data_IF_303267677000
#
_entry.id   IF_303267677000
#
_cell.length_a   1.000
_cell.length_b   1.000
_cell.length_c   1.000
_cell.angle_alpha   90.00
_cell.angle_beta   90.00
_cell.angle_gamma   90.00
#
_symmetry.space_group_name_H-M   'P 1'
#
loop_
_entity.id
_entity.type
_entity.pdbx_description
1 polymer ?
#
# COMPACT_ATOMS: atom_id res chain seq x y z
N UNK A 1 -20.04 -16.45 13.67
CA UNK A 1 -20.12 -18.30 13.22
C UNK A 1 -19.60 -18.96 14.65
N UNK A 2 -20.56 -20.21 14.78
CA UNK A 2 -19.59 -20.88 16.63
C UNK A 2 -18.45 -20.93 16.27
N UNK A 3 -17.87 -21.27 17.61
CA UNK A 3 -16.36 -21.29 17.60
C UNK A 3 -16.28 -22.67 17.56
N UNK A 4 -16.75 -23.78 17.69
CA UNK A 4 -16.89 -25.13 17.87
C UNK A 4 -18.14 -26.23 17.51
N UNK A 5 -17.79 -27.12 16.41
CA UNK A 5 -16.62 -27.16 15.97
C UNK A 5 -16.30 -26.23 14.73
N UNK A 6 -15.12 -26.41 14.25
CA UNK A 6 -14.85 -25.43 13.01
C UNK A 6 -14.41 -26.06 12.07
N UNK A 7 -14.55 -25.63 10.79
CA UNK A 7 -14.47 -25.84 9.49
C UNK A 7 -13.22 -26.94 9.77
N UNK A 8 -12.62 -28.39 8.93
CA UNK A 8 -11.88 -29.14 8.84
C UNK A 8 -11.30 -28.83 7.76
N UNK A 9 -11.77 -28.24 6.19
CA UNK A 9 -11.10 -28.23 5.12
C UNK A 9 -12.13 -27.41 4.18
N UNK A 10 -11.42 -26.34 3.00
CA UNK A 10 -11.77 -25.51 2.76
C UNK A 10 -11.00 -25.55 1.50
N UNK A 11 -12.00 -25.07 0.20
CA UNK A 11 -11.63 -25.27 -1.34
C UNK A 11 -12.03 -23.80 -1.61
N UNK A 12 -10.71 -23.10 -2.05
CA UNK A 12 -11.27 -21.77 -3.10
C UNK A 12 -11.49 -21.92 -4.55
N UNK A 13 -12.61 -21.49 -5.41
CA UNK A 13 -12.42 -21.09 -6.53
C UNK A 13 -12.82 -19.87 -6.82
N UNK A 14 -11.80 -19.47 -8.21
CA UNK A 14 -12.00 -18.00 -8.36
C UNK A 14 -12.83 -18.35 -9.81
N UNK A 15 -13.65 -17.45 -9.61
CA UNK A 15 -14.19 -16.78 -10.55
C UNK A 15 -14.80 -15.82 -11.61
N UNK A 16 -14.52 -15.80 -13.12
CA UNK A 16 -14.01 -14.34 -13.51
C UNK A 16 -15.14 -14.72 -14.99
N UNK A 17 -15.73 -13.58 -15.20
CA UNK A 17 -16.12 -13.78 -16.17
C UNK A 17 -15.79 -13.13 -17.54
N UNK A 18 -15.47 -14.25 -18.35
CA UNK A 18 -14.45 -13.54 -19.09
C UNK A 18 -14.58 -14.36 -20.83
N UNK A 19 -15.32 -13.52 -21.59
CA UNK A 19 -15.54 -13.77 -23.13
C UNK A 19 -14.79 -14.13 -24.28
N UNK A 20 -14.23 -14.91 -24.98
CA UNK A 20 -13.46 -15.37 -25.92
C UNK A 20 -14.45 -15.64 -27.36
N UNK A 21 -13.48 -14.80 -28.20
CA UNK A 21 -13.89 -15.29 -29.90
C UNK A 21 -12.64 -15.56 -30.46
N UNK A 22 -12.91 -16.77 -30.94
CA UNK A 22 -12.09 -17.32 -31.55
C UNK A 22 -11.78 -17.34 -33.36
N UNK A 23 -11.15 -17.01 -34.17
CA UNK A 23 -10.85 -17.00 -35.42
C UNK A 23 -10.85 -18.55 -36.11
N UNK A 24 -12.10 -19.14 -37.01
CA UNK A 24 -11.72 -20.38 -37.92
C UNK A 24 -10.90 -20.54 -38.50
N UNK A 25 -10.76 -19.32 -39.14
CA UNK A 25 -10.03 -18.82 -40.41
C UNK A 25 -8.33 -18.85 -39.97
N UNK A 26 -8.08 -18.21 -38.57
CA UNK A 26 -6.53 -17.74 -38.65
C UNK A 26 -6.24 -18.10 -37.47
N UNK A 27 -7.06 -19.04 -36.27
CA UNK A 27 -6.81 -19.47 -34.64
C UNK A 27 -7.01 -17.97 -33.90
N UNK A 28 -6.81 -16.98 -34.48
CA UNK A 28 -6.46 -15.98 -33.50
C UNK A 28 -7.80 -15.91 -32.62
N UNK A 29 -7.62 -15.39 -31.20
CA UNK A 29 -8.39 -15.35 -30.17
C UNK A 29 -8.13 -14.13 -29.89
N UNK A 30 -9.86 -13.33 -29.27
CA UNK A 30 -9.57 -12.18 -28.83
C UNK A 30 -10.31 -12.71 -27.71
N UNK A 31 -9.86 -11.98 -26.11
CA UNK A 31 -10.26 -12.41 -25.09
C UNK A 31 -10.82 -11.08 -24.64
N UNK A 32 -12.32 -11.27 -23.96
CA UNK A 32 -12.96 -9.84 -22.98
C UNK A 32 -13.18 -10.49 -21.36
N UNK A 33 -12.77 -9.22 -21.12
CA UNK A 33 -12.64 -9.64 -19.21
C UNK A 33 -14.20 -8.74 -19.22
N UNK A 34 -15.11 -9.16 -18.05
CA UNK A 34 -15.97 -8.64 -17.90
C UNK A 34 -15.62 -8.30 -15.92
N UNK A 35 -16.61 -7.60 -15.48
CA UNK A 35 -16.18 -6.96 -14.47
C UNK A 35 -16.33 -7.96 -12.90
N UNK A 36 -17.18 -9.26 -13.39
CA UNK A 36 -17.43 -10.16 -12.58
C UNK A 36 -16.54 -11.02 -12.07
N UNK A 37 -15.85 -10.69 -11.18
CA UNK A 37 -15.06 -11.51 -10.13
C UNK A 37 -15.39 -11.82 -9.05
N UNK A 38 -15.37 -13.15 -8.63
CA UNK A 38 -16.10 -13.49 -7.30
C UNK A 38 -15.14 -14.98 -6.66
N UNK A 39 -14.93 -15.03 -5.65
CA UNK A 39 -14.17 -15.96 -5.08
C UNK A 39 -15.78 -17.03 -4.48
N UNK A 40 -15.63 -18.06 -4.65
CA UNK A 40 -16.42 -19.37 -4.43
C UNK A 40 -15.29 -20.09 -3.11
N UNK A 41 -15.92 -20.47 -1.67
CA UNK A 41 -15.60 -21.03 -0.92
C UNK A 41 -16.31 -22.45 -0.55
N UNK A 42 -15.94 -23.93 -0.58
CA UNK A 42 -16.73 -24.92 -0.57
C UNK A 42 -15.78 -25.29 0.52
N UNK A 43 -16.96 -25.42 1.49
CA UNK A 43 -15.99 -25.96 3.23
C UNK A 43 -17.12 -27.02 3.92
N UNK A 44 -16.05 -27.71 4.43
CA UNK A 44 -16.57 -29.02 5.01
C UNK A 44 -16.79 -29.34 6.71
N UNK A 45 -17.42 -29.18 7.25
CA UNK A 45 -17.93 -29.39 8.97
C UNK A 45 -18.06 -30.79 9.28
N UNK A 46 -16.74 -30.92 10.05
CA UNK A 46 -16.64 -32.43 10.88
C UNK A 46 -18.28 -33.35 11.30
N UNK A 47 -18.12 -34.65 11.32
CA UNK A 47 -19.46 -35.06 11.99
C UNK A 47 -19.32 -34.89 13.24
N UNK A 48 -20.95 -34.55 13.46
CA UNK A 48 -21.45 -33.91 14.23
C UNK A 48 -22.57 -34.30 15.52
N UNK A 49 -22.75 -34.72 16.33
CA UNK A 49 -23.46 -34.82 17.37
C UNK A 49 -25.04 -33.50 17.18
N UNK A 50 -26.27 -33.98 16.70
CA UNK A 50 -27.52 -33.38 16.47
C UNK A 50 -27.26 -31.75 17.56
N UNK A 51 -27.25 -32.16 18.89
CA UNK A 51 -26.89 -31.08 19.64
C UNK A 51 -25.91 -30.32 19.74
N UNK A 52 -25.04 -30.26 18.91
CA UNK A 52 -24.13 -29.03 18.32
C UNK A 52 -24.19 -28.63 17.10
N UNK A 53 -24.94 -29.65 16.01
CA UNK A 53 -25.28 -29.20 14.63
C UNK A 53 -26.24 -28.01 14.67
N UNK A 54 -27.10 -27.95 15.62
CA UNK A 54 -28.13 -26.89 16.14
C UNK A 54 -27.85 -25.93 16.10
N UNK A 55 -26.31 -25.24 16.47
CA UNK A 55 -25.95 -23.82 16.73
C UNK A 55 -25.64 -23.59 15.16
N UNK A 56 -24.89 -24.44 14.40
CA UNK A 56 -24.28 -24.32 12.83
C UNK A 56 -25.86 -23.73 11.91
N UNK A 57 -26.70 -24.72 12.40
CA UNK A 57 -28.16 -24.35 11.80
C UNK A 57 -28.75 -23.06 12.00
N UNK A 58 -28.87 -22.68 13.25
CA UNK A 58 -29.11 -21.18 13.46
C UNK A 58 -27.89 -20.22 13.30
N UNK A 59 -26.76 -20.33 13.04
CA UNK A 59 -26.21 -19.48 12.36
C UNK A 59 -26.43 -19.24 11.14
N UNK A 60 -26.81 -20.41 10.35
CA UNK A 60 -26.43 -20.53 8.67
C UNK A 60 -28.20 -19.97 8.59
N UNK A 61 -29.11 -19.67 9.25
CA UNK A 61 -30.26 -19.11 9.19
C UNK A 61 -30.29 -17.58 9.58
N UNK A 62 -29.63 -17.35 10.18
CA UNK A 62 -29.57 -15.94 10.94
C UNK A 62 -28.65 -15.17 9.30
N UNK A 63 -28.07 -15.73 8.44
CA UNK A 63 -27.42 -15.03 7.59
C UNK A 63 -28.20 -14.51 6.18
N UNK A 64 -29.43 -14.99 6.71
CA UNK A 64 -30.68 -14.62 5.38
C UNK A 64 -30.00 -14.47 3.50
N UNK A 65 -28.92 -15.86 3.19
CA UNK A 65 -28.72 -15.81 2.13
C UNK A 65 -27.58 -14.77 1.68
N UNK A 66 -27.74 -13.80 0.96
CA UNK A 66 -26.55 -12.43 0.73
C UNK A 66 -26.96 -11.19 1.34
N UNK A 67 -27.84 -11.08 2.19
CA UNK A 67 -28.10 -10.45 2.91
C UNK A 67 -26.76 -9.63 3.96
N UNK A 68 -26.59 -11.12 5.08
CA UNK A 68 -25.35 -10.98 5.76
C UNK A 68 -24.17 -11.73 5.33
N UNK A 69 -23.41 -11.02 6.18
CA UNK A 69 -21.93 -11.64 5.80
C UNK A 69 -21.38 -11.67 7.04
N UNK A 70 -20.31 -12.90 7.03
CA UNK A 70 -19.81 -13.22 8.11
C UNK A 70 -18.33 -12.98 7.85
N UNK A 71 -17.73 -12.92 8.98
CA UNK A 71 -15.61 -13.35 8.88
C UNK A 71 -15.30 -14.77 9.04
N UNK A 72 -14.71 -15.02 7.83
CA UNK A 72 -14.04 -16.73 7.95
C UNK A 72 -12.68 -16.50 8.06
N UNK A 73 -12.01 -17.78 9.08
CA UNK A 73 -10.77 -17.75 8.86
C UNK A 73 -10.61 -19.01 8.13
N UNK A 74 -9.47 -18.91 7.15
CA UNK A 74 -8.93 -20.16 6.28
C UNK A 74 -8.70 -21.28 7.56
N UNK A 75 -9.23 -22.73 7.61
CA UNK A 75 -9.02 -23.52 8.37
C UNK A 75 -7.67 -24.34 7.82
N UNK A 76 -7.01 -24.42 7.22
CA UNK A 76 -6.13 -24.82 6.56
C UNK A 76 -4.56 -23.94 6.41
N UNK A 77 -4.86 -22.58 6.40
CA UNK A 77 -4.08 -21.72 6.51
C UNK A 77 -3.60 -21.00 8.09
N UNK A 78 -3.58 -21.79 9.13
CA UNK A 78 -3.79 -21.39 10.04
C UNK A 78 -2.69 -20.86 10.87
N UNK A 79 -1.59 -21.29 10.15
CA UNK A 79 0.24 -20.64 10.66
C UNK A 79 0.52 -20.16 9.21
N UNK A 80 1.12 -18.81 9.95
CA UNK A 80 1.60 -17.99 8.42
C UNK A 80 2.74 -18.67 7.87
N UNK A 81 2.80 -18.72 6.71
CA UNK A 81 3.81 -19.55 5.71
C UNK A 81 5.02 -18.23 5.79
N UNK A 82 5.18 -16.89 6.58
CA UNK A 82 6.37 -16.01 6.37
C UNK A 82 6.26 -15.65 7.60
N UNK A 83 6.95 -14.66 8.19
CA UNK A 83 7.21 -13.60 9.16
C UNK A 83 7.45 -12.75 8.20
N UNK A 84 6.72 -11.30 8.21
CA UNK A 84 6.59 -10.22 7.77
C UNK A 84 7.53 -9.35 8.76
N UNK A 85 8.91 -8.95 8.55
CA UNK A 85 9.72 -8.41 9.73
C UNK A 85 10.49 -6.90 9.06
N UNK A 86 9.24 -6.46 8.27
CA UNK A 86 9.91 -5.22 7.45
C UNK A 86 8.89 -3.81 7.99
N UNK A 87 9.89 -2.70 8.23
CA UNK A 87 9.42 -1.26 9.11
C UNK A 87 8.86 -0.83 7.24
N UNK A 88 8.61 -1.45 6.61
CA UNK A 88 8.26 -0.74 5.10
C UNK A 88 6.54 -0.42 5.06
N UNK A 89 5.91 -1.04 5.93
CA UNK A 89 4.28 -1.10 5.58
C UNK A 89 3.54 -0.43 6.63
N UNK A 90 4.44 0.17 7.75
CA UNK A 90 4.34 0.95 8.97
C UNK A 90 3.70 2.67 7.78
N UNK A 91 2.40 3.25 7.63
CA UNK A 91 2.11 4.48 7.50
C UNK A 91 2.89 5.23 8.19
N UNK A 92 4.32 5.38 8.24
CA UNK A 92 5.05 6.67 9.13
C UNK A 92 5.29 7.69 8.10
N UNK A 93 5.25 8.34 8.76
CA UNK A 93 5.21 9.97 8.02
C UNK A 93 6.92 10.06 7.55
N UNK A 94 6.98 9.56 6.25
CA UNK A 94 8.53 9.25 5.74
C UNK A 94 9.54 10.89 6.10
N UNK A 95 8.76 11.76 6.35
CA UNK A 95 9.16 12.97 6.42
C UNK A 95 8.57 13.72 7.95
N UNK A 96 9.81 14.07 9.01
CA UNK A 96 9.04 13.71 10.23
C UNK A 96 8.87 15.01 10.67
N UNK A 97 8.93 16.46 9.85
CA UNK A 97 8.73 17.51 10.17
C UNK A 97 8.49 18.09 8.81
N UNK A 98 7.22 18.83 9.04
CA UNK A 98 6.09 19.48 7.87
C UNK A 98 7.00 20.68 7.77
N UNK A 99 7.20 21.36 8.33
CA UNK A 99 7.55 22.82 8.39
C UNK A 99 9.19 22.95 8.84
N UNK A 100 9.92 23.16 8.06
CA UNK A 100 11.38 23.56 9.09
C UNK A 100 12.31 24.57 7.78
N UNK A 101 13.19 24.93 8.69
CA UNK A 101 14.48 25.78 8.24
C UNK A 101 15.22 25.17 7.10
N UNK A 102 14.92 25.43 5.65
CA UNK A 102 15.97 24.58 4.67
C UNK A 102 17.46 25.04 4.01
N UNK A 103 18.36 24.99 4.11
CA UNK A 103 19.24 25.24 3.35
C UNK A 103 20.21 24.59 1.89
N UNK A 104 19.81 25.14 1.04
CA UNK A 104 20.27 24.60 -0.76
C UNK A 104 21.89 24.62 -1.10
N UNK A 105 21.87 24.20 -1.62
CA UNK A 105 23.05 24.17 -1.88
C UNK A 105 23.33 23.02 -3.13
N UNK A 106 24.01 23.92 -4.31
CA UNK A 106 23.78 23.86 -5.39
C UNK A 106 25.11 23.04 -5.84
N UNK A 107 26.28 23.16 -5.51
CA UNK A 107 27.77 22.21 -5.43
C UNK A 107 27.17 21.09 -5.37
N UNK A 108 26.22 20.44 -3.96
CA UNK A 108 26.33 19.22 -3.96
C UNK A 108 24.89 18.67 -3.70
N UNK A 109 24.50 19.62 -4.37
CA UNK A 109 23.13 18.91 -4.32
C UNK A 109 22.49 18.51 -2.99
N UNK A 110 22.57 19.42 -2.11
CA UNK A 110 21.78 19.20 -0.81
C UNK A 110 20.89 19.92 -0.26
N UNK A 111 20.36 19.66 0.66
CA UNK A 111 18.90 19.73 1.36
C UNK A 111 19.26 19.89 3.01
N UNK A 112 19.85 21.06 3.26
CA UNK A 112 20.28 20.32 4.72
C UNK A 112 18.85 21.09 5.78
N UNK A 113 18.00 20.42 6.49
CA UNK A 113 17.08 20.93 7.03
C UNK A 113 17.56 20.93 8.67
N UNK A 114 16.93 22.30 9.16
CA UNK A 114 17.23 22.55 11.06
C UNK A 114 17.18 21.62 11.66
N UNK A 115 16.21 20.55 11.77
CA UNK A 115 15.59 19.64 12.12
C UNK A 115 15.87 18.23 11.68
N UNK A 116 15.25 16.98 12.15
CA UNK A 116 15.65 15.87 11.78
C UNK A 116 14.85 15.21 11.02
N UNK A 117 14.02 16.24 9.93
CA UNK A 117 13.09 16.24 8.89
C UNK A 117 13.61 15.17 8.00
N UNK A 118 14.84 14.51 7.73
CA UNK A 118 14.61 13.01 7.18
C UNK A 118 15.36 11.82 7.66
N UNK A 119 15.14 11.57 8.99
CA UNK A 119 14.95 10.81 9.64
C UNK A 119 14.56 9.22 9.31
N UNK A 120 13.38 9.34 8.47
CA UNK A 120 12.85 8.14 8.20
C UNK A 120 12.52 8.19 6.28
N UNK A 121 13.76 9.28 6.03
CA UNK A 121 13.36 8.54 4.70
C UNK A 121 14.64 8.19 4.03
N UNK A 122 14.56 7.18 2.82
CA UNK A 122 15.51 6.24 2.50
C UNK A 122 15.52 6.97 0.90
N UNK A 123 16.82 6.67 0.58
CA UNK A 123 17.52 6.65 -1.22
C UNK A 123 15.78 6.58 -1.63
N UNK A 124 15.68 7.62 -3.29
CA UNK A 124 14.64 7.05 -3.85
C UNK A 124 13.08 7.68 -3.43
N UNK A 125 13.08 8.04 -2.38
CA UNK A 125 11.97 8.54 -1.85
C UNK A 125 11.95 9.64 -2.68
N UNK A 126 10.57 10.27 -2.47
CA UNK A 126 10.00 11.93 -3.38
C UNK A 126 9.63 12.55 -2.09
N UNK A 127 10.33 13.44 -2.15
CA UNK A 127 9.89 14.79 -1.10
C UNK A 127 9.29 15.87 -2.09
N UNK A 128 8.14 16.61 -1.29
CA UNK A 128 7.44 17.57 -2.18
C UNK A 128 7.98 19.22 -1.10
N UNK A 129 8.77 19.86 -1.84
CA UNK A 129 9.19 21.45 -0.94
C UNK A 129 8.31 22.64 -1.30
N UNK A 130 7.59 23.52 -0.49
CA UNK A 130 7.38 24.78 -0.48
C UNK A 130 7.80 25.43 0.09
N UNK A 131 7.84 26.81 -0.18
CA UNK A 131 8.59 27.72 0.59
C UNK A 131 9.65 28.27 0.66
N UNK A 132 10.73 27.30 -0.90
CA UNK A 132 11.71 27.75 -0.76
C UNK A 132 12.11 29.51 -1.37
N UNK A 133 13.39 30.20 -1.23
CA UNK A 133 13.27 31.84 -1.85
C UNK A 133 13.14 31.52 -3.55
N UNK A 134 14.23 30.58 -3.92
CA UNK A 134 14.00 30.19 -5.14
C UNK A 134 13.00 29.43 -5.68
N UNK A 135 12.56 29.50 -6.97
CA UNK A 135 11.89 28.88 -7.14
C UNK A 135 11.94 27.00 -7.79
N UNK A 136 13.25 27.02 -8.25
CA UNK A 136 13.52 25.92 -8.70
C UNK A 136 13.77 25.15 -7.63
N UNK A 137 14.07 25.49 -6.18
CA UNK A 137 13.99 24.87 -5.14
C UNK A 137 12.61 24.44 -4.81
N UNK A 138 11.58 25.02 -4.94
CA UNK A 138 10.45 24.63 -4.66
C UNK A 138 9.62 22.99 -5.93
N UNK A 139 8.92 22.50 -5.19
CA UNK A 139 8.15 21.23 -6.18
C UNK A 139 8.47 19.95 -5.72
N UNK A 140 8.99 19.08 -6.11
CA UNK A 140 9.14 17.54 -5.98
C UNK A 140 10.83 17.22 -6.23
N UNK A 141 10.86 16.83 -5.70
CA UNK A 141 12.65 16.47 -5.03
C UNK A 141 12.92 15.05 -5.06
N UNK A 142 13.65 14.22 -5.84
CA UNK A 142 14.09 12.72 -5.72
C UNK A 142 15.09 12.76 -4.79
N UNK A 143 15.27 12.49 -3.64
CA UNK A 143 16.60 11.78 -2.82
C UNK A 143 17.27 10.93 -3.13
N UNK A 144 18.41 11.02 -3.85
CA UNK A 144 19.52 10.61 -4.55
C UNK A 144 20.25 9.21 -3.48
N UNK A 145 20.14 9.73 -2.20
CA UNK A 145 21.23 9.89 -1.19
C UNK A 145 20.79 10.53 0.67
N UNK A 146 20.98 9.81 1.46
CA UNK A 146 21.05 10.14 2.79
C UNK A 146 22.38 10.45 3.39
N UNK A 147 22.20 11.37 3.56
CA UNK A 147 23.52 11.64 4.22
C UNK A 147 23.36 11.66 5.63
N UNK A 148 22.67 12.56 6.24
CA UNK A 148 22.10 12.12 7.62
C UNK A 148 20.72 12.66 7.85
N UNK A 149 20.23 12.51 9.09
CA UNK A 149 18.73 12.72 9.52
C UNK A 149 18.41 14.00 9.35
N UNK A 150 19.12 14.70 9.08
CA UNK A 150 18.88 16.49 8.54
C UNK A 150 19.36 16.45 7.25
N UNK A 151 20.73 16.00 6.59
CA UNK A 151 21.14 16.64 4.96
C UNK A 151 20.89 15.12 4.38
N UNK A 152 20.00 15.71 2.73
CA UNK A 152 19.72 14.49 1.85
C UNK A 152 20.38 15.10 0.47
N UNK A 153 20.94 14.09 -0.24
CA UNK A 153 21.19 14.77 -1.89
C UNK A 153 20.23 14.45 -2.67
N UNK A 154 19.96 15.47 -3.72
CA UNK A 154 18.62 15.25 -5.20
C UNK A 154 19.12 14.79 -5.99
N UNK A 155 18.93 14.01 -6.92
CA UNK A 155 18.78 14.01 -8.21
C UNK A 155 18.72 15.43 -8.62
N UNK A 156 18.20 16.46 -8.95
CA UNK A 156 17.47 17.77 -9.31
C UNK A 156 18.87 18.54 -9.20
N UNK A 157 19.05 19.92 -9.98
CA UNK A 157 19.65 20.98 -9.28
C UNK A 157 19.15 21.56 -8.53
N UNK A 158 20.07 22.37 -7.57
CA UNK A 158 19.29 23.20 -6.89
C UNK A 158 20.00 25.06 -7.40
N UNK A 159 19.59 25.71 -6.75
CA UNK A 159 19.98 26.90 -6.73
C UNK A 159 20.66 27.40 -5.49
N UNK A 160 21.60 27.42 -4.72
CA UNK A 160 22.07 28.41 -3.80
C UNK A 160 21.21 29.21 -2.72
N UNK A 161 20.80 28.83 -1.56
CA UNK A 161 20.14 29.62 -0.43
C UNK A 161 20.98 28.96 0.88
N UNK A 162 22.05 30.11 0.90
CA UNK A 162 22.76 29.90 2.02
C UNK A 162 21.92 30.33 3.44
N UNK A 163 20.95 31.04 3.36
CA UNK A 163 20.18 32.07 4.65
C UNK A 163 19.14 31.44 5.06
N UNK A 164 19.02 30.10 5.39
CA UNK A 164 18.23 29.35 6.18
C UNK A 164 16.71 29.89 5.99
N UNK A 165 15.90 29.28 4.34
CA UNK A 165 14.66 30.16 4.33
C UNK A 165 13.61 29.18 5.40
N UNK A 166 13.20 30.29 6.05
CA UNK A 166 12.41 29.90 7.02
C UNK A 166 11.27 29.10 6.75
N UNK A 167 10.82 28.39 7.45
CA UNK A 167 9.37 27.62 7.39
C UNK A 167 8.95 27.04 5.85
N UNK A 168 9.76 26.74 5.40
CA UNK A 168 9.55 26.05 4.10
C UNK A 168 8.90 24.62 4.60
N UNK A 169 7.60 24.23 3.58
CA UNK A 169 7.13 23.13 4.28
C UNK A 169 7.66 21.76 3.26
N UNK A 170 7.88 20.80 4.22
CA UNK A 170 8.55 19.50 3.34
C UNK A 170 7.37 18.50 4.16
N UNK A 171 6.98 17.97 2.18
CA UNK A 171 5.88 16.48 2.56
C UNK A 171 6.35 15.30 2.28
N UNK A 172 6.14 14.23 2.88
CA UNK A 172 5.97 13.45 1.49
C UNK A 172 5.13 13.08 0.16
N UNK A 173 5.75 12.85 -0.56
CA UNK A 173 4.97 12.65 -2.11
C UNK A 173 3.28 13.14 -1.92
N UNK A 174 2.61 14.36 -2.32
CA UNK A 174 1.72 14.83 -2.81
C UNK A 174 0.80 13.50 -4.15
N UNK A 175 -0.32 13.55 -4.15
CA UNK A 175 -1.03 12.75 -4.85
C UNK A 175 -1.27 13.92 -6.36
N UNK A 176 -0.49 13.88 -7.31
CA UNK A 176 -0.54 14.77 -8.25
C UNK A 176 0.82 15.49 -8.76
N UNK A 177 1.74 15.05 -7.69
CA UNK A 177 2.73 15.71 -7.94
C UNK A 177 3.75 15.16 -9.30
N UNK A 178 4.06 16.04 -10.28
CA UNK A 178 4.53 15.02 -11.00
C UNK A 178 6.02 14.90 -10.69
N UNK A 179 5.92 13.73 -10.87
CA UNK A 179 7.28 13.04 -11.35
C UNK A 179 7.55 12.99 -12.63
N UNK A 180 8.41 13.91 -13.06
CA UNK A 180 8.86 13.92 -14.27
C UNK A 180 9.07 13.27 -15.32
N UNK A 181 8.25 12.93 -16.33
CA UNK A 181 8.56 11.61 -17.35
C UNK A 181 10.15 11.44 -17.65
#
# INVERSE_FOLDING_TARGET
>A
MPTTPNFVSSTFTLNRAVGQTVSPFTGQQKTQEYDFVGWEADLTLPPQLRSTAVNWQSFLARLQGPTHCFMMSDPDAKTPRGTYNANTFLMDARTANTSTTLTFSASNKTITASNSTFSNNHSGDFIFITGATNEENNGTKKIASITSATVVVVAEDLVDETSGTNACKVQANKKGATGIT
#
